data_IF_220875910382
#
_entry.id   IF_220875910382
#
_cell.length_a   1.000
_cell.length_b   1.000
_cell.length_c   1.000
_cell.angle_alpha   90.00
_cell.angle_beta   90.00
_cell.angle_gamma   90.00
#
_symmetry.space_group_name_H-M   'P 1'
#
loop_
_entity.id
_entity.type
_entity.pdbx_description
1 polymer ?
#
# COMPACT_ATOMS: atom_id res chain seq x y z
N UNK A 1 0.35 20.12 -10.93
CA UNK A 1 0.56 18.90 -9.66
C UNK A 1 -0.32 17.78 -10.06
N UNK A 2 0.55 17.01 -10.36
CA UNK A 2 -0.36 15.36 -11.16
C UNK A 2 -0.49 14.60 -9.81
N UNK A 3 -1.69 13.75 -9.61
CA UNK A 3 -1.27 13.23 -7.77
C UNK A 3 -1.67 11.73 -8.68
N UNK A 4 -1.15 10.85 -7.54
CA UNK A 4 -1.27 9.37 -8.07
C UNK A 4 -2.27 8.91 -6.88
N UNK A 5 -2.79 7.98 -6.64
CA UNK A 5 -3.55 7.27 -5.92
C UNK A 5 -2.77 6.03 -5.48
N UNK A 6 -2.00 5.10 -4.80
CA UNK A 6 -1.54 4.08 -4.06
C UNK A 6 -2.52 3.33 -3.43
N UNK A 7 -3.16 2.21 -3.42
CA UNK A 7 -3.73 0.84 -3.31
C UNK A 7 -2.72 0.27 -2.29
N UNK A 8 -2.76 -0.11 -0.91
CA UNK A 8 -2.12 -0.76 -0.08
C UNK A 8 -3.05 -1.87 0.66
N UNK A 9 -2.35 -3.17 0.94
CA UNK A 9 -3.10 -3.87 1.62
C UNK A 9 -1.77 -4.34 2.90
N UNK A 10 -2.17 -4.02 3.61
CA UNK A 10 -1.19 -4.37 5.02
C UNK A 10 -1.82 -5.54 5.95
N UNK A 11 -1.21 -6.69 5.93
CA UNK A 11 -1.60 -8.10 6.84
C UNK A 11 -0.69 -8.02 8.13
N UNK A 12 -1.48 -7.93 9.27
CA UNK A 12 -0.54 -8.11 10.71
C UNK A 12 -0.68 -9.84 11.11
N UNK A 13 0.27 -10.09 11.27
CA UNK A 13 0.62 -11.26 11.84
C UNK A 13 1.43 -11.99 12.20
N UNK A 14 2.10 -12.16 14.36
CA UNK A 14 3.16 -12.12 14.10
C UNK A 14 3.78 -13.46 14.07
N UNK A 15 2.99 -14.25 13.65
CA UNK A 15 3.71 -15.62 12.69
C UNK A 15 4.40 -15.21 11.53
N UNK A 16 3.91 -14.32 10.83
CA UNK A 16 4.96 -13.42 9.53
C UNK A 16 6.33 -13.13 9.93
N UNK A 17 7.61 -12.85 9.42
CA UNK A 17 8.57 -12.38 9.71
C UNK A 17 8.88 -11.48 9.51
N UNK A 18 8.61 -10.42 10.54
CA UNK A 18 8.88 -8.73 10.90
C UNK A 18 7.45 -8.25 10.84
N UNK A 19 6.50 -8.97 11.56
CA UNK A 19 5.52 -9.04 11.85
C UNK A 19 4.21 -8.75 10.97
N UNK A 20 4.45 -8.12 9.89
CA UNK A 20 3.13 -7.75 8.89
C UNK A 20 3.82 -8.24 7.34
N UNK A 21 2.92 -8.63 6.77
CA UNK A 21 3.07 -8.58 4.98
C UNK A 21 2.07 -7.19 4.02
N UNK A 22 3.03 -6.97 3.77
CA UNK A 22 3.07 -5.23 2.55
C UNK A 22 2.99 -5.44 1.47
N UNK A 23 1.75 -4.75 0.67
CA UNK A 23 1.38 -5.20 -0.87
C UNK A 23 1.09 -3.79 -1.55
N UNK A 24 2.07 -3.54 -2.68
CA UNK A 24 1.56 -2.78 -2.91
C UNK A 24 0.45 -3.13 -4.16
N UNK A 25 -0.99 -2.73 -3.88
CA UNK A 25 -1.65 -3.35 -5.19
C UNK A 25 -2.24 -2.80 -6.32
N UNK A 26 -2.00 -1.49 -6.25
CA UNK A 26 -1.52 -1.01 -7.83
C UNK A 26 -1.79 0.95 -7.20
N UNK A 27 -1.35 1.58 -8.72
CA UNK A 27 -1.25 3.02 -8.51
C UNK A 27 -1.86 3.62 -9.76
N UNK A 28 -2.86 4.85 -9.11
CA UNK A 28 -4.12 4.89 -9.78
C UNK A 28 -3.94 6.56 -10.17
N UNK A 29 -3.86 7.03 -11.16
CA UNK A 29 -4.34 8.55 -11.78
C UNK A 29 -5.37 9.25 -11.07
N UNK A 30 -6.11 8.38 -10.22
CA UNK A 30 -7.67 9.10 -10.09
C UNK A 30 -7.92 8.67 -8.68
N UNK A 31 -8.54 8.91 -7.50
CA UNK A 31 -8.75 8.51 -6.29
C UNK A 31 -9.98 7.18 -6.39
N UNK A 32 -10.89 7.57 -7.55
CA UNK A 32 -11.82 6.58 -7.87
C UNK A 32 -11.33 5.31 -8.29
N UNK A 33 -10.68 5.19 -9.32
CA UNK A 33 -9.92 4.06 -9.60
C UNK A 33 -9.72 3.37 -8.97
N UNK A 34 -8.80 3.84 -7.58
CA UNK A 34 -7.94 3.20 -6.82
C UNK A 34 -9.08 2.81 -5.75
N UNK A 35 -10.56 3.19 -5.83
CA UNK A 35 -11.32 2.84 -4.82
C UNK A 35 -12.15 1.09 -5.65
N UNK A 36 -12.10 1.81 -7.16
CA UNK A 36 -12.71 0.28 -8.20
C UNK A 36 -11.84 -0.51 -7.63
N UNK A 37 -10.50 -0.49 -7.49
CA UNK A 37 -9.52 -1.37 -7.45
C UNK A 37 -10.05 -1.95 -6.02
N UNK A 38 -9.92 -1.28 -4.81
CA UNK A 38 -10.28 -1.58 -3.93
C UNK A 38 -11.30 -2.63 -3.49
N UNK A 39 -12.45 -2.40 -4.21
CA UNK A 39 -13.54 -3.16 -4.02
C UNK A 39 -13.24 -4.27 -5.04
N UNK A 40 -12.32 -4.63 -6.33
CA UNK A 40 -12.03 -5.69 -6.43
C UNK A 40 -11.04 -6.79 -6.03
N UNK A 41 -10.05 -5.66 -5.39
CA UNK A 41 -9.35 -6.67 -4.58
C UNK A 41 -9.76 -7.04 -3.34
N UNK A 42 -10.59 -6.65 -2.29
CA UNK A 42 -11.74 -7.31 -1.58
C UNK A 42 -12.05 -8.98 -1.86
N UNK A 43 -12.30 -8.89 -3.04
CA UNK A 43 -12.57 -10.09 -3.85
C UNK A 43 -11.72 -11.66 -3.91
N UNK A 44 -10.55 -11.41 -3.85
CA UNK A 44 -9.22 -11.77 -3.98
C UNK A 44 -9.08 -12.83 -2.42
N UNK A 45 -8.75 -13.98 -2.50
CA UNK A 45 -8.16 -15.00 -1.43
C UNK A 45 -7.00 -14.27 -0.94
N UNK A 46 -7.06 -14.55 0.79
CA UNK A 46 -6.21 -14.20 1.76
C UNK A 46 -6.83 -12.69 2.05
N UNK A 47 -6.92 -11.84 1.12
CA UNK A 47 -7.61 -10.58 1.19
C UNK A 47 -9.29 -9.83 1.68
N UNK A 48 -10.12 -11.18 1.40
CA UNK A 48 -11.31 -11.06 1.49
C UNK A 48 -11.56 -11.10 3.09
N UNK A 49 -10.39 -11.93 3.74
CA UNK A 49 -10.63 -12.02 5.18
C UNK A 49 -9.77 -11.17 5.76
N UNK A 50 -9.40 -10.25 5.53
CA UNK A 50 -8.41 -8.79 6.13
C UNK A 50 -9.10 -7.76 5.59
N UNK A 51 -10.40 -6.87 5.66
CA UNK A 51 -10.60 -6.04 4.84
C UNK A 51 -9.87 -5.00 5.21
N UNK A 52 -9.20 -4.92 6.60
CA UNK A 52 -9.02 -3.70 7.85
C UNK A 52 -7.88 -3.52 6.98
N UNK A 53 -7.14 -3.89 6.62
CA UNK A 53 -5.48 -3.89 5.79
C UNK A 53 -5.52 -2.95 4.58
N UNK A 54 -6.34 -2.73 4.33
CA UNK A 54 -6.43 -1.74 2.99
C UNK A 54 -6.11 -0.24 2.92
N UNK A 55 -5.61 0.27 2.27
CA UNK A 55 -5.44 2.17 1.98
C UNK A 55 -4.82 2.51 0.86
N UNK A 56 -5.64 3.53 0.66
CA UNK A 56 -5.22 4.68 -0.22
C UNK A 56 -4.75 5.42 0.13
N UNK A 57 -3.71 5.89 -0.39
CA UNK A 57 -2.59 7.05 -0.09
C UNK A 57 -2.42 7.71 -1.29
N UNK A 58 -2.07 9.13 -0.75
CA UNK A 58 -2.29 10.04 -1.98
C UNK A 58 -0.49 10.70 -2.26
N UNK A 59 -0.29 10.51 -3.16
CA UNK A 59 1.21 10.86 -3.40
C UNK A 59 1.05 12.15 -4.87
N UNK A 60 2.53 13.04 -4.67
CA UNK A 60 2.58 13.54 -6.25
C UNK A 60 3.46 12.60 -7.35
N UNK A 61 2.84 12.84 -8.13
CA UNK A 61 3.93 12.19 -9.24
C UNK A 61 5.68 12.87 -9.90
N UNK A 62 6.17 12.25 -9.97
CA UNK A 62 7.73 12.91 -9.99
C UNK A 62 8.22 13.66 -9.12
N UNK A 63 7.64 13.20 -7.91
CA UNK A 63 8.01 13.00 -6.70
C UNK A 63 8.83 12.30 -5.23
N UNK A 64 9.81 12.95 -4.70
CA UNK A 64 11.11 11.75 -3.96
C UNK A 64 9.94 11.79 -2.69
N UNK A 65 9.73 10.80 -2.28
CA UNK A 65 9.08 10.81 -0.91
C UNK A 65 10.02 10.43 0.17
N UNK A 66 11.48 9.71 -0.45
CA UNK A 66 12.64 9.37 0.40
C UNK A 66 13.67 10.41 -0.13
N UNK A 67 14.17 11.21 0.74
CA UNK A 67 15.28 11.95 0.21
C UNK A 67 16.54 11.57 0.62
N UNK A 68 16.88 10.42 1.65
CA UNK A 68 18.35 10.17 2.59
C UNK A 68 18.38 8.61 1.77
N UNK A 69 19.66 7.97 2.28
CA UNK A 69 19.89 6.88 2.28
C UNK A 69 19.62 5.64 3.03
N UNK A 70 19.79 4.20 3.37
CA UNK A 70 19.41 3.69 4.00
C UNK A 70 19.62 4.09 5.69
N UNK A 71 18.86 3.92 6.51
CA UNK A 71 19.06 3.97 8.12
C UNK A 71 19.91 2.98 8.67
N UNK A 72 21.16 2.78 8.57
CA UNK A 72 21.96 1.87 9.12
C UNK A 72 22.01 1.90 10.57
N UNK A 73 21.56 1.11 11.36
CA UNK A 73 22.10 1.45 12.92
C UNK A 73 23.80 0.09 13.10
N UNK A 74 24.37 1.31 12.80
CA UNK A 74 26.17 0.14 13.50
C UNK A 74 25.82 0.20 15.24
N UNK A 75 25.62 -0.75 15.65
CA UNK A 75 25.98 -1.43 16.93
C UNK A 75 27.08 -0.43 17.27
#
# INVERSE_FOLDING_TARGET
MVFVYLLWHTHYDESLSGGEDVKLIGVYSTETKAEEALLRAKQLDGFKDFHEGFEISVNVLDKDEWTSGFITNYS
#
